data_IF_116885465656
#
_entry.id   IF_116885465656
#
_cell.length_a   1.000
_cell.length_b   1.000
_cell.length_c   1.000
_cell.angle_alpha   90.00
_cell.angle_beta   90.00
_cell.angle_gamma   90.00
#
_symmetry.space_group_name_H-M   'P 1'
#
loop_
_entity.id
_entity.type
_entity.pdbx_description
1 polymer ?
#
# COMPACT_ATOMS: atom_id res chain seq x y z
N UNK A 1 -12.23 9.25 -17.89
CA UNK A 1 -12.04 7.76 -16.99
C UNK A 1 -10.61 8.07 -16.61
N UNK A 2 -10.30 8.42 -15.16
CA UNK A 2 -9.12 8.39 -14.86
C UNK A 2 -8.48 6.64 -14.56
N UNK A 3 -7.48 6.33 -15.22
CA UNK A 3 -6.88 5.33 -15.21
C UNK A 3 -6.38 5.19 -13.77
N UNK A 4 -6.95 3.84 -13.15
CA UNK A 4 -6.67 3.90 -12.07
C UNK A 4 -5.16 3.08 -12.47
N UNK A 5 -4.38 3.84 -11.37
CA UNK A 5 -3.00 3.84 -12.03
C UNK A 5 -2.73 2.60 -10.82
N UNK A 6 -2.48 1.03 -11.09
CA UNK A 6 -2.30 -0.03 -10.71
C UNK A 6 -1.00 -0.15 -10.97
N UNK A 7 0.12 0.68 -11.41
CA UNK A 7 1.58 0.89 -11.13
C UNK A 7 1.97 0.30 -9.77
N UNK A 8 3.16 -0.73 -9.27
CA UNK A 8 3.48 -0.57 -8.28
C UNK A 8 4.37 0.24 -7.91
N UNK A 9 4.16 0.85 -7.22
CA UNK A 9 5.01 2.31 -6.05
C UNK A 9 6.52 1.39 -6.01
N UNK A 10 7.49 2.00 -6.47
CA UNK A 10 8.79 1.88 -6.71
C UNK A 10 9.48 2.35 -5.41
N UNK A 11 8.79 3.15 -4.52
CA UNK A 11 9.53 4.01 -3.22
C UNK A 11 9.06 3.09 -2.35
N UNK A 12 10.18 3.00 -1.36
CA UNK A 12 9.98 2.42 0.25
C UNK A 12 9.31 3.22 1.00
N UNK A 13 8.23 2.85 1.82
CA UNK A 13 7.88 4.19 2.95
C UNK A 13 6.18 3.31 3.26
N UNK A 14 5.58 3.86 3.91
CA UNK A 14 4.04 4.21 3.37
C UNK A 14 3.06 4.53 2.63
N UNK A 15 2.04 3.96 2.73
CA UNK A 15 1.01 4.40 1.17
C UNK A 15 -0.55 4.07 1.93
N UNK A 16 -0.87 4.42 1.51
CA UNK A 16 -2.83 4.32 1.25
C UNK A 16 -3.00 4.04 0.54
N UNK A 17 -3.83 3.06 0.80
CA UNK A 17 -4.67 2.46 -0.67
C UNK A 17 -6.17 3.21 -0.90
N UNK A 18 -6.79 2.50 -1.88
CA UNK A 18 -7.98 3.14 -2.19
C UNK A 18 -9.32 3.13 -0.91
N UNK A 19 -8.94 2.23 -0.25
CA UNK A 19 -10.24 1.86 0.64
C UNK A 19 -10.13 2.70 2.26
N UNK A 20 -8.47 3.10 2.15
CA UNK A 20 -8.17 4.35 3.22
C UNK A 20 -7.15 3.27 4.16
N UNK A 21 -7.14 2.58 4.01
CA UNK A 21 -5.64 1.17 4.72
C UNK A 21 -3.99 2.05 4.34
N UNK A 22 -3.26 1.13 5.62
CA UNK A 22 -2.16 2.13 5.36
C UNK A 22 -1.16 0.62 4.79
N UNK A 23 -0.42 0.88 3.98
CA UNK A 23 0.51 -0.28 3.78
C UNK A 23 1.76 0.86 3.74
N UNK A 24 2.47 -0.90 3.98
CA UNK A 24 3.99 -0.40 3.85
C UNK A 24 4.86 -0.92 2.91
N UNK A 25 5.71 -0.20 1.90
CA UNK A 25 6.50 -1.00 0.95
C UNK A 25 8.01 -1.62 1.52
N UNK A 26 8.31 -2.50 1.47
CA UNK A 26 9.73 -3.13 1.69
C UNK A 26 10.28 -3.54 0.45
N UNK A 27 11.61 -3.71 0.86
CA UNK A 27 12.23 -4.85 -0.43
C UNK A 27 11.71 -6.34 -0.58
N UNK A 28 10.98 -6.63 0.48
CA UNK A 28 10.50 -8.55 0.96
C UNK A 28 9.03 -8.41 -0.01
N UNK A 29 8.44 -7.26 -0.25
CA UNK A 29 6.81 -6.97 -0.12
C UNK A 29 6.11 -5.70 0.43
N UNK A 30 4.88 -6.52 0.71
CA UNK A 30 4.06 -4.99 1.70
C UNK A 30 3.01 -5.60 2.19
N UNK A 31 3.23 -5.07 3.56
CA UNK A 31 2.96 -5.07 5.02
C UNK A 31 1.55 -4.86 5.15
N UNK A 32 0.50 -4.98 5.94
CA UNK A 32 -0.52 -4.29 5.99
C UNK A 32 -0.14 -3.55 7.71
N UNK A 33 -0.45 -2.45 7.44
CA UNK A 33 0.14 -1.57 8.73
C UNK A 33 -1.59 -1.43 9.62
N UNK A 34 -2.21 -0.48 8.99
CA UNK A 34 -3.82 -0.25 9.73
C UNK A 34 -4.97 -0.39 8.70
N UNK A 35 -6.17 -1.06 9.11
CA UNK A 35 -7.22 -1.68 7.99
C UNK A 35 -7.58 -1.02 9.43
N UNK A 36 -8.53 -0.30 8.12
CA UNK A 36 -9.98 0.91 8.90
C UNK A 36 -9.39 1.63 10.07
N UNK A 37 -8.21 1.93 10.46
CA UNK A 37 -7.75 2.64 11.35
C UNK A 37 -6.97 1.38 12.66
N UNK A 38 -7.71 0.11 12.25
CA UNK A 38 -7.06 -1.06 13.58
C UNK A 38 -5.81 -1.28 13.33
N UNK A 39 -4.82 -1.16 14.36
CA UNK A 39 -3.57 -1.89 14.00
C UNK A 39 -3.31 -3.35 13.55
N UNK A 40 -2.91 -4.08 12.66
CA UNK A 40 -3.16 -5.55 12.40
C UNK A 40 -1.86 -5.80 12.30
N UNK A 41 -1.16 -7.14 12.74
CA UNK A 41 -0.12 -7.88 12.84
C UNK A 41 0.39 -7.81 11.20
N UNK A 42 1.82 -6.93 11.79
CA UNK A 42 2.67 -6.27 10.34
C UNK A 42 3.71 -7.66 9.89
N UNK A 43 3.14 -8.93 10.39
CA UNK A 43 4.11 -9.87 10.27
C UNK A 43 4.03 -10.29 8.71
N UNK A 44 2.77 -10.62 8.52
CA UNK A 44 2.28 -11.28 6.93
C UNK A 44 2.80 -10.42 5.52
N UNK A 45 4.04 -10.61 4.98
CA UNK A 45 4.44 -10.38 3.66
C UNK A 45 3.95 -10.49 2.47
N UNK A 46 3.11 -9.46 1.68
CA UNK A 46 2.45 -10.34 0.43
C UNK A 46 3.20 -9.45 -0.91
N UNK A 47 3.02 -10.14 -1.54
CA UNK A 47 3.24 -9.60 -3.15
C UNK A 47 2.96 -9.23 -3.90
N UNK A 48 3.09 -8.33 -4.59
CA UNK A 48 2.05 -7.04 -5.83
C UNK A 48 1.34 -8.06 -6.53
N UNK A 49 1.51 -8.56 -7.17
CA UNK A 49 0.77 -9.46 -8.11
C UNK A 49 -0.07 -10.86 -7.38
N UNK A 50 0.42 -11.93 -7.21
CA UNK A 50 0.64 -13.01 -6.56
C UNK A 50 -0.45 -13.45 -4.79
N UNK A 51 0.07 -12.01 -4.47
CA UNK A 51 -0.56 -11.49 -2.79
C UNK A 51 -1.39 -10.60 -3.02
N UNK A 52 -2.18 -9.75 -4.40
CA UNK A 52 -3.32 -9.10 -4.59
C UNK A 52 -3.08 -8.02 -4.17
N UNK A 53 -2.01 -7.10 -3.47
CA UNK A 53 -1.67 -6.10 -3.00
C UNK A 53 -2.37 -5.42 -4.19
N UNK A 54 -2.51 -5.53 -5.07
CA UNK A 54 -2.48 -4.40 -6.66
C UNK A 54 -3.89 -4.42 -6.22
N UNK A 55 -4.58 -5.04 -6.24
CA UNK A 55 -6.17 -4.66 -6.18
C UNK A 55 -7.05 -3.63 -5.30
N UNK A 56 -6.18 -3.35 -4.52
CA UNK A 56 -6.28 -2.12 -3.25
C UNK A 56 -5.80 -1.22 -4.11
N UNK A 57 -4.89 -0.99 -5.10
CA UNK A 57 -4.09 0.26 -5.81
C UNK A 57 -5.65 1.57 -6.42
N UNK A 58 -5.39 2.92 -6.33
CA UNK A 58 -4.21 3.31 -6.33
C UNK A 58 -3.26 3.36 -4.70
N UNK A 59 -2.38 3.46 -5.13
CA UNK A 59 -1.16 3.49 -3.80
C UNK A 59 -0.39 5.13 -3.53
N UNK A 60 -1.35 6.00 -2.57
CA UNK A 60 -0.46 7.24 -2.71
C UNK A 60 0.45 7.55 -1.29
N UNK A 61 1.71 7.72 -1.67
CA UNK A 61 2.42 7.90 -0.45
C UNK A 61 1.99 9.02 0.32
N UNK A 62 2.28 8.35 1.93
CA UNK A 62 2.26 8.93 2.78
C UNK A 62 2.97 10.75 3.23
N UNK A 63 4.48 10.18 2.45
CA UNK A 63 5.34 11.68 2.75
C UNK A 63 5.15 12.73 1.74
N UNK A 64 3.90 12.34 0.68
CA UNK A 64 3.11 13.65 -0.26
C UNK A 64 2.67 14.88 0.40
N UNK A 65 1.86 14.54 2.20
CA UNK A 65 1.65 15.70 2.75
C UNK A 65 2.01 16.36 3.71
N UNK A 66 3.84 16.27 3.07
CA UNK A 66 4.39 17.63 4.00
C UNK A 66 4.43 18.33 2.79
N UNK A 67 3.51 19.32 2.73
CA UNK A 67 3.59 20.36 1.95
C UNK A 67 2.43 21.74 1.99
#
# INVERSE_FOLDING_TARGET
MSRIDRAEPHTMGLYWDRDGDVWQREDAGWRLILQSGVAVDPISVWEWDNGHVRDYAPFTPMNALVG
#
